data_IF_845088027911
#
_entry.id   IF_845088027911
#
_cell.length_a   1.000
_cell.length_b   1.000
_cell.length_c   1.000
_cell.angle_alpha   90.00
_cell.angle_beta   90.00
_cell.angle_gamma   90.00
#
_symmetry.space_group_name_H-M   'P 1'
#
loop_
_entity.id
_entity.type
_entity.pdbx_description
1 polymer ?
#
# COMPACT_ATOMS: atom_id res chain seq x y z
N UNK A 1 -31.70 -23.84 1.18
CA UNK A 1 -31.60 -23.73 -0.75
C UNK A 1 -30.59 -22.99 -1.15
N UNK A 2 -30.81 -21.43 -0.86
CA UNK A 2 -29.51 -20.22 -1.02
C UNK A 2 -28.17 -20.31 -0.57
N UNK A 3 -27.71 -20.89 0.08
CA UNK A 3 -26.59 -21.08 0.90
C UNK A 3 -25.21 -22.22 -0.01
N UNK A 4 -26.47 -23.10 -0.50
CA UNK A 4 -25.49 -24.65 -1.44
C UNK A 4 -25.18 -23.58 -2.71
N UNK A 5 -26.24 -22.43 -3.59
CA UNK A 5 -25.51 -22.24 -4.62
C UNK A 5 -24.59 -21.28 -4.18
N UNK A 6 -24.33 -20.22 -3.48
CA UNK A 6 -23.25 -19.62 -3.18
C UNK A 6 -22.26 -20.29 -3.11
N UNK A 7 -22.04 -21.17 -2.24
CA UNK A 7 -20.90 -22.35 -2.15
C UNK A 7 -20.47 -23.09 -3.69
N UNK A 8 -21.45 -22.95 -4.31
CA UNK A 8 -20.83 -23.79 -5.78
C UNK A 8 -20.99 -22.53 -6.73
N UNK A 9 -20.94 -21.34 -6.56
CA UNK A 9 -20.65 -20.17 -7.02
C UNK A 9 -18.85 -19.77 -6.44
N UNK A 10 -18.56 -20.06 -5.18
CA UNK A 10 -17.51 -19.62 -4.40
C UNK A 10 -16.24 -20.63 -5.05
N UNK A 11 -16.65 -21.88 -5.33
CA UNK A 11 -15.95 -23.00 -5.51
C UNK A 11 -15.76 -22.88 -7.50
N UNK A 12 -16.78 -22.33 -8.36
CA UNK A 12 -16.39 -21.87 -10.09
C UNK A 12 -15.53 -21.33 -9.37
N UNK A 13 -15.32 -19.81 -8.73
CA UNK A 13 -14.30 -18.65 -8.67
C UNK A 13 -13.22 -19.09 -8.63
N UNK A 14 -12.92 -19.75 -7.46
CA UNK A 14 -11.88 -20.09 -7.23
C UNK A 14 -11.12 -21.21 -8.51
N UNK A 15 -11.51 -22.08 -8.89
CA UNK A 15 -11.38 -22.70 -10.14
C UNK A 15 -10.81 -21.72 -11.48
N UNK A 16 -11.54 -20.95 -11.04
CA UNK A 16 -11.29 -20.23 -12.79
C UNK A 16 -10.22 -19.05 -11.93
N UNK A 17 -10.02 -18.75 -10.99
CA UNK A 17 -8.72 -17.95 -10.72
C UNK A 17 -7.36 -18.62 -10.36
N UNK A 18 -7.40 -20.42 -10.41
CA UNK A 18 -6.35 -21.22 -10.70
C UNK A 18 -6.04 -20.80 -12.26
N UNK A 19 -7.23 -20.87 -12.87
CA UNK A 19 -6.55 -20.79 -14.67
C UNK A 19 -5.84 -19.18 -14.61
N UNK A 20 -5.83 -18.33 -13.69
CA UNK A 20 -5.38 -16.87 -13.97
C UNK A 20 -4.08 -17.04 -13.27
N UNK A 21 -3.65 -17.74 -12.79
CA UNK A 21 -2.76 -17.73 -11.64
C UNK A 21 -1.30 -18.86 -11.95
N UNK A 22 -1.93 -19.72 -12.97
CA UNK A 22 -1.22 -20.48 -14.09
C UNK A 22 -0.88 -19.63 -15.52
N UNK A 23 -1.32 -18.79 -15.32
CA UNK A 23 -1.44 -18.19 -16.97
C UNK A 23 -0.33 -16.89 -16.85
N UNK A 24 -0.37 -16.11 -15.35
CA UNK A 24 0.44 -15.21 -14.87
C UNK A 24 1.80 -16.25 -14.06
N UNK A 25 1.99 -17.63 -14.10
CA UNK A 25 3.46 -17.78 -13.40
C UNK A 25 3.59 -18.61 -15.03
N UNK A 26 3.23 -18.56 -16.00
CA UNK A 26 3.60 -18.48 -17.30
C UNK A 26 4.08 -17.08 -17.71
N UNK A 27 3.73 -16.35 -17.75
CA UNK A 27 4.16 -14.95 -17.82
C UNK A 27 5.72 -14.24 -16.48
N UNK A 28 5.85 -15.17 -16.08
CA UNK A 28 6.99 -15.19 -15.44
C UNK A 28 8.13 -15.50 -16.09
N UNK A 29 7.82 -16.41 -16.76
CA UNK A 29 9.33 -17.28 -17.49
C UNK A 29 9.53 -16.07 -18.42
N UNK A 30 10.75 -16.56 -18.60
CA UNK A 30 11.61 -15.82 -19.98
C UNK A 30 10.98 -16.16 -21.32
N UNK A 31 10.82 -14.76 -22.12
CA UNK A 31 10.03 -15.07 -23.26
C UNK A 31 8.66 -15.69 -23.30
N UNK A 32 8.31 -16.12 -22.57
CA UNK A 32 6.51 -16.29 -22.23
C UNK A 32 5.41 -15.17 -23.70
N UNK A 33 4.79 -16.11 -24.56
CA UNK A 33 4.27 -15.67 -25.32
C UNK A 33 2.55 -15.57 -24.62
N UNK A 34 1.68 -14.26 -25.28
CA UNK A 34 0.39 -14.62 -25.06
C UNK A 34 -0.50 -15.80 -25.85
N UNK A 35 -1.10 -16.61 -25.24
CA UNK A 35 -1.70 -17.61 -26.02
C UNK A 35 -3.19 -16.43 -26.08
N UNK A 36 -3.58 -15.72 -27.76
CA UNK A 36 -4.68 -15.51 -27.73
C UNK A 36 -5.77 -16.53 -27.38
N UNK A 37 -5.66 -17.36 -28.18
CA UNK A 37 -7.04 -18.85 -27.66
C UNK A 37 -7.55 -18.92 -26.38
N UNK A 38 -6.46 -19.11 -25.46
CA UNK A 38 -6.39 -19.55 -24.37
C UNK A 38 -7.09 -17.90 -23.47
N UNK A 39 -6.46 -16.69 -23.59
CA UNK A 39 -6.89 -15.80 -23.38
C UNK A 39 -8.54 -15.40 -23.58
N UNK A 40 -9.17 -15.50 -24.67
CA UNK A 40 -10.53 -15.86 -25.41
C UNK A 40 -11.44 -16.83 -24.51
N UNK A 41 -11.09 -17.96 -24.04
CA UNK A 41 -11.59 -18.66 -23.09
C UNK A 41 -11.42 -18.39 -22.08
N UNK A 42 -10.93 -18.05 -21.19
CA UNK A 42 -10.59 -17.35 -20.27
C UNK A 42 -11.39 -15.89 -19.95
N UNK A 43 -11.55 -15.17 -20.98
CA UNK A 43 -12.69 -14.22 -21.12
C UNK A 43 -13.85 -14.37 -21.41
N UNK A 44 -14.67 -15.55 -22.08
CA UNK A 44 -15.64 -16.28 -21.96
C UNK A 44 -16.29 -16.48 -20.46
N UNK A 45 -15.21 -17.79 -19.97
CA UNK A 45 -15.68 -18.09 -18.48
C UNK A 45 -15.92 -17.11 -17.86
N UNK A 46 -15.07 -16.02 -17.63
CA UNK A 46 -15.31 -14.43 -16.66
C UNK A 46 -16.62 -14.08 -17.30
N UNK A 47 -17.10 -14.09 -17.99
CA UNK A 47 -18.48 -13.49 -18.79
C UNK A 47 -19.31 -14.47 -17.76
N UNK A 48 -19.70 -15.89 -18.65
CA UNK A 48 -20.26 -16.65 -17.84
C UNK A 48 -20.45 -16.58 -16.68
N UNK A 49 -19.40 -16.70 -15.72
CA UNK A 49 -19.29 -16.81 -14.36
C UNK A 49 -20.26 -15.71 -13.71
N UNK A 50 -19.51 -13.92 -14.31
CA UNK A 50 -20.51 -13.02 -13.93
C UNK A 50 -21.55 -12.42 -13.39
N UNK A 51 -22.15 -13.10 -15.12
CA UNK A 51 -23.47 -13.15 -15.25
C UNK A 51 -24.59 -14.09 -14.17
N UNK A 52 -23.93 -15.23 -13.84
CA UNK A 52 -24.30 -16.16 -13.11
C UNK A 52 -24.70 -15.54 -11.33
N UNK A 53 -23.94 -14.56 -11.50
CA UNK A 53 -23.41 -14.23 -9.53
C UNK A 53 -24.13 -13.61 -9.33
N UNK A 54 -25.32 -13.21 -8.20
CA UNK A 54 -26.59 -12.08 -7.76
C UNK A 54 -25.84 -10.94 -7.46
N UNK A 55 -26.78 -9.87 -7.88
CA UNK A 55 -26.36 -8.93 -7.68
C UNK A 55 -26.51 -8.31 -6.15
N UNK A 56 -25.90 -8.10 -5.37
CA UNK A 56 -25.31 -8.01 -3.71
C UNK A 56 -25.14 -6.82 -2.97
N UNK A 57 -25.13 -5.43 -3.14
CA UNK A 57 -24.18 -4.36 -3.04
C UNK A 57 -24.07 -4.19 -1.61
N UNK A 58 -24.97 -5.16 -0.20
CA UNK A 58 -24.97 -4.73 1.11
C UNK A 58 -24.98 -6.28 1.78
N UNK A 59 -23.42 -7.20 1.41
CA UNK A 59 -23.78 -8.21 2.32
C UNK A 59 -23.85 -8.23 3.56
N UNK A 60 -24.06 -9.31 4.19
CA UNK A 60 -24.87 -9.67 5.34
C UNK A 60 -24.22 -10.98 6.04
N UNK A 61 -23.37 -11.59 5.39
CA UNK A 61 -22.73 -13.22 5.77
C UNK A 61 -21.42 -13.26 4.87
N UNK A 62 -20.67 -14.13 5.29
CA UNK A 62 -19.16 -14.04 4.92
C UNK A 62 -19.51 -14.75 3.58
N UNK A 63 -20.51 -15.65 3.39
CA UNK A 63 -20.74 -16.16 1.24
C UNK A 63 -20.90 -14.92 0.83
N UNK A 64 -22.12 -14.57 1.42
CA UNK A 64 -22.70 -13.14 0.83
C UNK A 64 -21.30 -12.04 0.03
N UNK A 65 -20.41 -11.86 1.11
CA UNK A 65 -19.27 -11.02 0.95
C UNK A 65 -18.21 -11.78 0.08
N UNK A 66 -17.80 -12.85 0.11
CA UNK A 66 -17.09 -13.30 -1.05
C UNK A 66 -17.95 -14.01 -2.40
N UNK A 67 -18.87 -13.34 -2.57
CA UNK A 67 -20.01 -13.59 -3.90
C UNK A 67 -20.09 -12.19 -4.08
N UNK A 68 -19.65 -11.15 -3.34
CA UNK A 68 -19.50 -9.54 -3.47
C UNK A 68 -18.27 -9.35 -4.14
N UNK A 69 -17.28 -9.57 -3.20
CA UNK A 69 -15.95 -9.42 -4.15
C UNK A 69 -15.87 -10.17 -5.06
N UNK A 70 -15.81 -11.48 -5.70
CA UNK A 70 -16.18 -12.43 -6.62
C UNK A 70 -16.38 -11.76 -7.96
N UNK A 71 -17.69 -10.98 -7.53
CA UNK A 71 -18.40 -10.16 -8.65
C UNK A 71 -17.59 -8.96 -9.06
N UNK A 72 -16.47 -8.45 -8.43
CA UNK A 72 -15.77 -7.41 -8.90
C UNK A 72 -14.56 -7.74 -9.30
N UNK A 73 -13.83 -9.59 -9.02
CA UNK A 73 -12.53 -9.39 -9.63
C UNK A 73 -13.27 -9.70 -11.06
N UNK A 74 -14.22 -10.56 -11.27
CA UNK A 74 -14.55 -10.89 -12.73
C UNK A 74 -15.03 -10.05 -13.46
N UNK A 75 -15.15 -8.41 -13.04
CA UNK A 75 -15.21 -7.42 -13.70
C UNK A 75 -14.26 -7.13 -14.18
N UNK A 76 -13.17 -6.96 -13.29
CA UNK A 76 -11.84 -6.48 -13.91
C UNK A 76 -11.03 -7.12 -14.57
N UNK A 77 -11.21 -8.89 -14.44
CA UNK A 77 -10.56 -9.58 -15.14
C UNK A 77 -10.98 -9.77 -16.62
N UNK A 78 -12.84 -9.41 -16.56
CA UNK A 78 -13.12 -8.95 -17.85
C UNK A 78 -12.54 -7.88 -18.82
N UNK A 79 -12.67 -6.51 -17.87
CA UNK A 79 -12.03 -5.31 -18.67
C UNK A 79 -10.65 -5.79 -18.79
N UNK A 80 -9.81 -6.21 -18.04
CA UNK A 80 -8.48 -6.32 -18.57
C UNK A 80 -7.96 -7.20 -19.44
N UNK A 81 -8.87 -8.48 -19.51
CA UNK A 81 -8.75 -9.53 -20.89
C UNK A 81 -9.12 -8.90 -21.72
N UNK A 82 -10.43 -7.91 -22.12
CA UNK A 82 -11.01 -6.78 -23.22
C UNK A 82 -10.06 -5.96 -23.49
N UNK A 83 -9.34 -5.63 -22.85
CA UNK A 83 -8.12 -4.73 -23.17
C UNK A 83 -6.71 -4.96 -24.07
N UNK A 84 -6.67 -6.42 -23.50
CA UNK A 84 -5.74 -6.65 -24.42
C UNK A 84 -5.89 -7.54 -25.92
N UNK A 85 -7.29 -7.72 -26.49
CA UNK A 85 -7.34 -7.62 -27.64
C UNK A 85 -7.64 -6.33 -28.33
N UNK A 86 -8.46 -5.34 -27.54
CA UNK A 86 -9.20 -4.27 -27.92
C UNK A 86 -8.41 -3.22 -27.17
N UNK A 87 -6.95 -2.84 -27.16
CA UNK A 87 -6.47 -1.67 -26.32
C UNK A 87 -7.65 -0.44 -26.30
N UNK A 88 -7.93 -0.25 -25.43
CA UNK A 88 -9.15 0.96 -24.95
C UNK A 88 -8.59 1.98 -24.46
N UNK A 89 -8.91 3.28 -24.65
CA UNK A 89 -8.06 4.22 -23.64
C UNK A 89 -9.37 4.95 -22.91
N UNK A 90 -9.84 3.78 -21.51
CA UNK A 90 -10.29 4.23 -20.38
C UNK A 90 -10.34 5.77 -20.32
N UNK A 91 -11.74 6.30 -19.71
CA UNK A 91 -11.49 7.58 -19.56
C UNK A 91 -11.29 7.55 -17.94
N UNK A 92 -10.96 8.97 -17.38
CA UNK A 92 -10.83 8.79 -16.21
C UNK A 92 -11.65 8.56 -15.51
N UNK A 93 -12.74 8.69 -15.49
CA UNK A 93 -14.07 8.25 -14.56
C UNK A 93 -14.20 6.75 -14.46
N UNK A 94 -13.78 6.11 -15.19
CA UNK A 94 -13.93 4.42 -15.88
C UNK A 94 -12.34 3.84 -14.66
N UNK A 95 -11.10 4.26 -14.80
CA UNK A 95 -10.28 4.16 -13.84
C UNK A 95 -10.97 4.86 -12.24
N UNK A 96 -11.25 5.39 -11.76
CA UNK A 96 -11.45 6.01 -10.94
C UNK A 96 -12.37 4.67 -10.27
N UNK A 97 -13.39 4.43 -10.76
CA UNK A 97 -14.49 3.69 -10.29
C UNK A 97 -14.38 1.89 -10.33
N UNK A 98 -13.17 1.78 -11.44
CA UNK A 98 -12.10 0.18 -10.97
C UNK A 98 -11.41 0.66 -9.37
N UNK A 99 -10.89 1.71 -9.08
CA UNK A 99 -10.32 0.99 -7.60
C UNK A 99 -11.60 1.52 -6.51
N UNK A 100 -12.62 2.15 -6.31
CA UNK A 100 -13.45 2.36 -5.57
C UNK A 100 -13.02 3.51 -4.96
N UNK A 101 -12.63 4.85 -5.80
CA UNK A 101 -12.55 5.78 -5.34
C UNK A 101 -13.29 6.74 -5.49
N UNK A 102 -14.04 7.61 -4.26
CA UNK A 102 -15.14 8.60 -4.01
C UNK A 102 -14.79 9.73 -4.46
N UNK A 103 -15.56 10.73 -4.70
CA UNK A 103 -15.47 12.13 -4.72
C UNK A 103 -15.17 12.47 -3.13
N UNK A 104 -15.72 11.58 -2.03
CA UNK A 104 -15.71 11.98 -0.73
C UNK A 104 -14.09 11.53 -0.33
N UNK A 105 -13.64 10.68 -0.59
CA UNK A 105 -12.19 10.52 -0.72
C UNK A 105 -11.36 12.07 -0.41
N UNK A 106 -11.76 12.64 -1.96
CA UNK A 106 -11.19 13.31 -2.35
C UNK A 106 -10.98 14.78 -1.41
N UNK A 107 -12.74 14.82 -1.25
CA UNK A 107 -13.01 16.00 -0.15
C UNK A 107 -12.29 15.64 1.48
N UNK A 108 -12.04 14.89 1.81
CA UNK A 108 -11.75 14.94 3.00
C UNK A 108 -9.55 14.78 2.41
N UNK A 109 -9.11 14.77 1.79
CA UNK A 109 -8.29 14.66 1.63
C UNK A 109 -7.69 16.37 1.79
N UNK A 110 -8.65 17.17 0.46
CA UNK A 110 -8.78 18.62 0.49
C UNK A 110 -9.04 19.29 1.88
N UNK A 111 -10.03 18.61 2.78
CA UNK A 111 -9.85 19.23 4.03
C UNK A 111 -9.05 19.07 4.87
N UNK A 112 -7.80 18.23 5.09
CA UNK A 112 -6.87 17.69 5.46
C UNK A 112 -6.04 18.30 5.56
N UNK A 113 -6.25 18.59 4.02
CA UNK A 113 -4.77 19.21 3.41
C UNK A 113 -5.05 20.63 3.88
N UNK A 114 -5.89 21.57 4.32
CA UNK A 114 -6.25 22.95 4.99
C UNK A 114 -6.26 23.08 6.21
N UNK A 115 -6.69 21.70 6.45
CA UNK A 115 -6.83 21.76 8.35
C UNK A 115 -5.25 21.48 9.52
N UNK A 116 -4.64 20.84 8.13
CA UNK A 116 -3.02 20.25 8.82
C UNK A 116 -1.49 21.23 8.31
N UNK A 117 -1.99 22.09 7.55
CA UNK A 117 -0.94 23.51 7.11
C UNK A 117 -0.18 23.88 8.23
N UNK A 118 -0.79 24.13 9.21
CA UNK A 118 0.49 25.20 10.35
C UNK A 118 1.41 23.96 10.78
N UNK A 119 0.44 22.87 11.02
CA UNK A 119 1.27 21.60 11.71
C UNK A 119 2.38 21.26 10.56
N UNK A 120 2.08 21.08 8.98
CA UNK A 120 2.93 20.63 8.33
C UNK A 120 4.32 21.87 7.93
N UNK A 121 4.03 23.03 8.23
CA UNK A 121 4.68 24.40 8.32
C UNK A 121 5.61 23.83 9.77
N UNK A 122 5.03 23.37 10.81
CA UNK A 122 6.00 23.74 11.60
C UNK A 122 7.01 22.40 11.84
N UNK A 123 6.08 21.00 11.34
CA UNK A 123 7.12 20.25 10.94
C UNK A 123 8.22 20.16 10.25
N UNK A 124 8.04 20.77 9.14
CA UNK A 124 9.46 20.94 8.03
C UNK A 124 10.82 21.93 8.43
N UNK A 125 10.03 23.03 9.56
CA UNK A 125 10.60 23.53 10.36
C UNK A 125 11.42 22.77 11.23
N UNK A 126 11.28 22.31 11.91
CA UNK A 126 11.84 21.23 13.09
C UNK A 126 12.68 20.68 12.32
N UNK A 127 12.47 19.87 11.57
CA UNK A 127 13.05 19.11 10.28
C UNK A 127 14.50 19.96 9.73
N UNK A 128 14.10 20.95 9.36
CA UNK A 128 15.13 21.80 8.59
C UNK A 128 16.08 21.97 9.64
N UNK A 129 15.45 22.64 11.04
CA UNK A 129 16.38 23.12 11.96
C UNK A 129 17.57 21.67 12.55
N UNK A 130 16.95 20.48 12.43
CA UNK A 130 17.50 19.39 12.74
C UNK A 130 18.43 19.11 11.88
N UNK A 131 18.24 19.12 10.84
CA UNK A 131 19.52 18.75 9.50
C UNK A 131 20.16 20.16 8.98
N UNK A 132 20.36 20.66 9.64
CA UNK A 132 21.23 22.39 9.26
C UNK A 132 22.41 22.55 9.68
N UNK A 133 22.96 21.70 10.43
CA UNK A 133 24.14 21.41 10.36
C UNK A 133 25.62 20.49 9.94
N UNK A 134 25.16 19.91 9.07
CA UNK A 134 25.56 18.74 8.36
C UNK A 134 25.15 18.04 7.05
N UNK A 135 26.28 18.42 6.59
CA UNK A 135 25.85 17.83 4.85
C UNK A 135 25.90 16.16 4.58
N UNK A 136 24.82 15.86 4.71
CA UNK A 136 24.86 13.73 4.61
C UNK A 136 24.63 13.32 3.09
N UNK A 137 25.25 12.42 2.96
CA UNK A 137 25.34 11.85 1.86
C UNK A 137 24.91 10.52 1.38
N UNK A 138 24.45 10.22 0.26
CA UNK A 138 23.90 8.93 -0.15
C UNK A 138 25.10 7.78 0.39
N UNK A 139 24.94 6.36 1.13
CA UNK A 139 25.94 5.55 1.11
C UNK A 139 26.32 4.77 -0.17
N UNK A 140 28.09 5.05 -0.21
CA UNK A 140 28.57 4.83 -1.78
C UNK A 140 27.74 2.93 -2.05
N UNK A 141 27.40 2.97 -2.16
CA UNK A 141 26.78 1.13 -2.15
C UNK A 141 27.90 0.15 -3.39
N UNK A 142 28.81 1.21 -4.01
CA UNK A 142 29.29 0.74 -5.28
C UNK A 142 30.69 0.12 -4.37
N UNK A 143 31.09 0.76 -3.48
CA UNK A 143 32.03 0.00 -2.55
C UNK A 143 32.01 -0.89 -2.23
N UNK A 144 32.17 -2.36 -1.98
CA UNK A 144 32.17 -3.80 -1.30
C UNK A 144 32.65 -3.67 -0.14
N UNK A 145 33.39 -2.70 1.02
CA UNK A 145 33.61 -2.41 2.17
C UNK A 145 32.63 -1.68 2.69
N UNK A 146 31.87 -0.20 1.62
CA UNK A 146 30.72 0.27 2.57
C UNK A 146 29.72 -0.85 2.43
N UNK A 147 29.17 -1.14 1.75
CA UNK A 147 28.10 -2.44 1.59
C UNK A 147 28.15 -3.18 2.78
N UNK A 148 29.35 -4.32 3.10
CA UNK A 148 29.40 -5.01 3.95
C UNK A 148 29.65 -4.16 5.41
N UNK A 149 29.68 -2.85 5.64
CA UNK A 149 29.47 -2.16 6.41
C UNK A 149 27.68 -2.09 6.85
N UNK A 150 27.19 -1.32 5.94
CA UNK A 150 25.89 -0.51 6.28
C UNK A 150 25.00 -2.39 5.75
N UNK A 151 25.01 -3.36 5.18
CA UNK A 151 24.17 -4.66 5.52
C UNK A 151 24.93 -4.95 6.89
N UNK A 152 26.11 -5.53 7.40
CA UNK A 152 26.04 -5.85 8.85
C UNK A 152 25.80 -4.96 10.00
N UNK A 153 25.70 -3.12 9.60
CA UNK A 153 24.42 -2.35 10.60
C UNK A 153 23.47 -3.17 10.73
N UNK A 154 22.56 -2.92 9.49
CA UNK A 154 21.37 -3.31 9.37
C UNK A 154 20.48 -4.50 9.52
N UNK A 155 21.44 -5.44 9.41
CA UNK A 155 21.24 -6.78 9.73
C UNK A 155 21.48 -7.01 11.30
N UNK A 156 22.39 -6.48 12.39
CA UNK A 156 22.38 -6.31 13.59
C UNK A 156 20.81 -5.99 13.98
N UNK A 157 20.22 -5.00 13.35
CA UNK A 157 18.86 -3.90 14.16
C UNK A 157 18.08 -5.09 13.75
N UNK A 158 18.29 -5.75 12.71
CA UNK A 158 16.74 -6.81 12.03
C UNK A 158 17.24 -7.70 13.49
N UNK A 159 17.79 -8.43 13.66
CA UNK A 159 18.18 -9.11 14.99
C UNK A 159 17.70 -8.75 16.09
N UNK A 160 18.08 -7.14 16.59
CA UNK A 160 17.10 -7.10 17.59
C UNK A 160 15.77 -6.49 17.56
N UNK A 161 15.12 -6.15 16.22
CA UNK A 161 13.67 -6.08 16.25
C UNK A 161 12.94 -7.83 16.74
N UNK A 162 13.78 -8.43 16.00
CA UNK A 162 12.74 -9.94 15.88
C UNK A 162 13.16 -10.66 17.14
N UNK A 163 13.81 -10.21 18.42
CA UNK A 163 13.74 -10.06 19.97
C UNK A 163 12.45 -9.45 20.14
N UNK A 164 12.58 -8.35 20.04
CA UNK A 164 11.07 -7.27 20.43
C UNK A 164 10.08 -7.94 20.27
N UNK A 165 9.87 -8.58 18.55
CA UNK A 165 8.43 -8.96 18.32
C UNK A 165 8.49 -10.19 19.21
N UNK A 166 9.78 -11.27 19.51
CA UNK A 166 9.45 -12.58 20.23
C UNK A 166 9.01 -12.24 21.33
N UNK A 167 9.39 -11.46 22.44
CA UNK A 167 9.25 -10.97 23.16
C UNK A 167 7.85 -9.94 23.36
N UNK A 168 8.02 -9.03 22.89
CA UNK A 168 6.39 -8.14 22.75
C UNK A 168 5.03 -8.32 22.22
N UNK A 169 5.23 -9.01 20.85
CA UNK A 169 4.41 -9.28 19.73
C UNK A 169 4.35 -10.63 19.74
N UNK A 170 4.89 -11.50 20.52
CA UNK A 170 4.61 -12.76 20.25
C UNK A 170 2.95 -13.32 20.41
N UNK A 171 2.38 -13.06 20.70
CA UNK A 171 0.77 -13.04 20.93
C UNK A 171 -0.55 -12.67 19.81
N UNK A 172 0.50 -11.36 19.15
CA UNK A 172 -0.29 -10.83 17.89
C UNK A 172 0.03 -11.96 16.95
N UNK A 173 -1.36 -11.65 15.67
CA UNK A 173 -1.43 -13.11 14.99
C UNK A 173 -0.47 -13.18 13.85
N UNK A 174 0.29 -14.01 13.69
CA UNK A 174 1.18 -14.69 12.92
C UNK A 174 2.65 -13.91 12.65
N UNK A 175 3.10 -13.62 13.79
CA UNK A 175 4.37 -13.33 14.43
C UNK A 175 5.48 -14.57 14.92
N UNK A 176 4.38 -15.32 15.26
CA UNK A 176 5.39 -16.82 15.41
C UNK A 176 5.96 -17.30 14.02
N UNK A 177 5.04 -17.38 13.34
CA UNK A 177 4.89 -17.99 11.69
C UNK A 177 6.63 -16.77 11.09
N UNK A 178 6.39 -15.57 10.98
CA UNK A 178 7.04 -14.31 10.54
C UNK A 178 8.41 -14.77 11.06
N UNK A 179 8.64 -15.07 12.31
CA UNK A 179 10.14 -15.54 13.06
C UNK A 179 10.57 -16.67 12.59
N UNK A 180 9.36 -17.69 12.38
CA UNK A 180 9.89 -18.99 11.97
C UNK A 180 10.32 -19.31 10.53
N UNK A 181 9.47 -18.37 9.69
CA UNK A 181 9.48 -18.89 7.81
C UNK A 181 10.02 -17.72 7.46
N UNK A 182 10.01 -16.47 7.78
CA UNK A 182 10.34 -15.54 6.77
C UNK A 182 12.07 -14.61 7.17
N UNK A 183 12.26 -14.64 5.91
CA UNK A 183 13.58 -13.69 5.57
C UNK A 183 13.76 -12.55 5.78
N UNK A 184 13.95 -11.49 6.95
CA UNK A 184 13.91 -10.14 6.86
C UNK A 184 15.85 -10.03 6.43
N UNK A 185 15.78 -9.59 5.04
CA UNK A 185 17.41 -9.27 4.44
C UNK A 185 17.38 -7.81 4.47
N UNK A 186 18.45 -7.53 4.22
CA UNK A 186 19.14 -6.38 3.33
C UNK A 186 18.90 -6.11 2.07
N UNK A 187 18.40 -5.13 1.41
CA UNK A 187 18.78 -4.75 -0.40
C UNK A 187 19.40 -3.41 -0.63
N UNK A 188 20.44 -3.79 -0.68
CA UNK A 188 22.29 -3.12 -1.48
C UNK A 188 21.71 -2.59 -2.59
N UNK A 189 20.95 -3.05 -3.58
CA UNK A 189 20.42 -2.75 -5.02
C UNK A 189 19.67 -2.08 -5.76
N UNK A 190 18.36 -2.48 -4.89
CA UNK A 190 16.76 -2.26 -5.27
C UNK A 190 16.98 -1.00 -4.04
N UNK A 191 16.36 0.46 -4.22
CA UNK A 191 17.00 1.57 -3.10
C UNK A 191 15.23 1.48 -2.58
N UNK A 192 14.15 0.62 -3.10
CA UNK A 192 13.11 0.58 -2.67
C UNK A 192 12.97 -0.49 -1.47
N UNK A 193 12.17 -0.70 0.06
CA UNK A 193 11.98 -1.82 0.32
C UNK A 193 10.88 -2.98 -0.33
N UNK A 194 10.78 -3.76 0.01
CA UNK A 194 9.24 -4.34 0.08
C UNK A 194 9.18 -6.13 0.36
N UNK A 195 7.70 -6.41 0.57
CA UNK A 195 7.68 -8.21 1.27
C UNK A 195 7.52 -8.72 -0.42
N UNK A 196 8.09 -10.12 -0.63
CA UNK A 196 7.71 -10.84 -1.20
C UNK A 196 7.48 -12.22 -0.39
N UNK A 197 5.69 -12.20 -1.26
CA UNK A 197 5.26 -13.37 -0.78
C UNK A 197 5.58 -14.89 -0.71
N UNK A 198 6.41 -14.57 -2.08
CA UNK A 198 6.81 -16.14 -2.77
C UNK A 198 7.98 -16.70 -2.39
N UNK A 199 9.10 -15.83 -2.49
CA UNK A 199 10.64 -15.70 -1.65
C UNK A 199 10.03 -16.26 -0.08
N UNK A 200 8.96 -15.58 0.74
CA UNK A 200 8.82 -15.62 1.97
C UNK A 200 9.69 -14.41 2.48
N UNK A 201 10.41 -13.28 2.06
CA UNK A 201 11.58 -12.24 2.42
C UNK A 201 10.65 -10.87 2.71
N UNK A 202 10.91 -10.13 3.59
CA UNK A 202 11.00 -8.67 3.56
C UNK A 202 12.49 -8.38 3.02
N UNK A 203 12.59 -7.18 2.37
CA UNK A 203 13.92 -6.63 1.99
C UNK A 203 14.04 -4.90 1.96
N UNK A 204 14.98 -4.95 3.20
CA UNK A 204 15.00 -3.72 3.49
C UNK A 204 15.97 -2.96 2.83
N UNK A 205 15.29 -1.65 1.89
CA UNK A 205 16.55 -0.94 1.43
C UNK A 205 17.17 0.14 2.20
N UNK A 206 18.74 -0.20 1.62
CA UNK A 206 19.73 0.95 2.58
C UNK A 206 19.80 2.55 2.14
N UNK A 207 19.37 2.71 0.55
CA UNK A 207 19.31 3.78 0.80
C UNK A 207 17.98 4.68 1.57
N UNK A 208 16.63 4.48 1.90
CA UNK A 208 16.08 4.76 2.70
C UNK A 208 16.02 4.54 4.25
N UNK A 209 17.22 4.54 4.37
CA UNK A 209 17.36 3.87 6.45
C UNK A 209 18.67 4.54 6.58
N UNK A 210 19.88 4.36 5.63
CA UNK A 210 20.93 5.47 5.90
C UNK A 210 21.79 6.19 5.18
N UNK A 211 22.79 6.57 6.10
CA UNK A 211 23.57 8.10 5.12
C UNK A 211 24.78 8.23 6.09
N UNK A 212 26.16 8.97 4.98
CA UNK A 212 27.28 9.08 4.99
C UNK A 212 27.19 10.08 5.55
N UNK A 213 28.30 10.39 6.97
CA UNK A 213 28.27 11.80 7.61
C UNK A 213 29.46 11.47 7.80
N UNK A 214 31.12 12.62 7.49
CA UNK A 214 32.17 12.51 8.02
C UNK A 214 32.37 10.96 7.90
N UNK A 215 32.62 10.58 6.99
CA UNK A 215 32.63 9.22 6.33
C UNK A 215 32.48 8.05 7.07
N UNK A 216 31.97 8.34 7.72
CA UNK A 216 31.07 7.29 8.67
C UNK A 216 29.38 6.42 8.28
N UNK A 217 29.00 5.30 8.02
CA UNK A 217 27.84 5.12 7.60
C UNK A 217 26.64 5.60 9.21
N UNK A 218 26.06 6.23 9.04
CA UNK A 218 24.87 6.08 9.90
C UNK A 218 23.53 5.86 9.72
N UNK A 219 23.33 5.24 10.75
CA UNK A 219 21.52 4.70 10.61
C UNK A 219 20.46 6.14 10.82
N UNK A 220 19.27 6.01 10.23
CA UNK A 220 17.70 6.81 10.51
C UNK A 220 17.28 6.04 11.45
N UNK A 221 17.32 5.91 12.85
CA UNK A 221 16.55 5.12 13.35
C UNK A 221 14.80 4.82 12.64
N UNK A 222 14.18 5.93 12.54
CA UNK A 222 12.97 6.35 11.99
C UNK A 222 12.20 5.68 11.02
N UNK A 223 13.33 5.85 9.69
CA UNK A 223 13.23 5.33 9.22
C UNK A 223 13.43 3.37 8.69
N UNK A 224 14.50 3.14 9.61
CA UNK A 224 14.17 1.74 10.01
C UNK A 224 12.94 1.03 10.07
N UNK A 225 12.63 1.79 11.58
CA UNK A 225 11.37 1.32 12.18
C UNK A 225 10.12 1.32 10.98
N UNK A 226 10.26 2.32 10.81
CA UNK A 226 8.79 2.41 9.80
C UNK A 226 8.91 1.31 8.49
N UNK A 227 10.08 1.15 8.03
CA UNK A 227 10.00 -0.03 6.84
C UNK A 227 9.68 -1.62 7.63
N UNK A 228 9.84 -1.43 8.72
CA UNK A 228 9.86 -2.71 9.18
C UNK A 228 8.14 -2.84 10.09
N UNK A 229 7.80 -1.62 10.05
CA UNK A 229 6.43 -1.64 10.54
C UNK A 229 5.50 -1.98 9.14
N UNK A 230 6.04 -0.89 8.33
CA UNK A 230 5.07 -0.90 6.80
C UNK A 230 5.80 -2.54 6.11
N UNK A 231 6.75 -2.75 5.88
CA UNK A 231 7.03 -4.14 5.51
C UNK A 231 6.90 -5.68 6.03
N UNK A 232 7.29 -5.98 6.83
CA UNK A 232 6.78 -6.49 7.94
C UNK A 232 6.00 -6.95 8.66
N UNK A 233 5.62 -6.03 9.56
CA UNK A 233 4.45 -5.82 10.11
C UNK A 233 2.72 -5.66 9.61
N UNK A 234 3.05 -5.06 8.44
CA UNK A 234 2.02 -4.87 7.29
C UNK A 234 1.89 -5.99 6.72
N UNK A 235 3.05 -5.89 5.77
CA UNK A 235 2.59 -6.90 4.60
C UNK A 235 3.04 -8.06 5.02
N UNK A 236 4.22 -8.58 5.24
CA UNK A 236 4.56 -10.14 5.76
C UNK A 236 3.43 -10.55 6.33
N UNK A 237 3.02 -9.66 7.88
CA UNK A 237 1.79 -10.85 8.68
C UNK A 237 0.54 -10.73 7.79
N UNK A 238 0.55 -10.01 6.76
CA UNK A 238 -0.91 -9.64 6.34
C UNK A 238 -1.30 -11.05 5.21
N UNK A 239 -0.07 -11.16 4.53
CA UNK A 239 0.22 -12.49 3.79
C UNK A 239 -0.11 -13.62 4.52
N UNK A 240 0.73 -13.66 5.90
CA UNK A 240 1.18 -14.82 6.72
C UNK A 240 -0.33 -15.28 7.06
N UNK A 241 -1.56 -14.43 7.44
CA UNK A 241 -2.31 -14.65 8.43
C UNK A 241 -3.99 -14.77 7.01
N UNK A 242 -3.74 -14.09 6.01
CA UNK A 242 -4.40 -14.45 4.65
C UNK A 242 -4.06 -16.17 4.43
N UNK A 243 -3.02 -16.33 4.08
CA UNK A 243 -2.48 -18.24 3.79
C UNK A 243 -3.40 -19.08 4.70
N UNK A 244 -2.84 -18.69 6.38
CA UNK A 244 -3.27 -19.27 7.19
C UNK A 244 -4.53 -19.41 7.05
N UNK A 245 -5.83 -18.25 6.87
CA UNK A 245 -7.32 -18.56 6.63
C UNK A 245 -7.96 -19.45 5.64
N UNK A 246 -9.18 -19.39 6.37
CA UNK A 246 -10.04 -20.77 5.53
C UNK A 246 -10.70 -19.52 4.01
N UNK A 247 -10.22 -18.92 3.71
CA UNK A 247 -10.09 -17.73 2.42
C UNK A 247 -10.41 -18.41 1.38
N UNK A 248 -11.10 -18.06 -0.05
CA UNK A 248 -11.07 -18.65 -1.45
C UNK A 248 -9.70 -18.35 -1.93
N UNK A 249 -9.20 -18.68 -2.68
CA UNK A 249 -8.08 -18.76 -3.72
C UNK A 249 -7.89 -17.24 -3.97
N UNK A 250 -9.04 -17.00 -5.17
CA UNK A 250 -9.09 -15.59 -5.28
C UNK A 250 -9.23 -14.58 -4.57
N UNK A 251 -9.51 -14.60 -3.04
CA UNK A 251 -9.15 -13.55 -2.17
C UNK A 251 -7.73 -13.99 -1.90
N UNK A 252 -7.44 -14.90 -1.46
CA UNK A 252 -5.50 -14.94 -1.10
C UNK A 252 -4.58 -14.36 -1.84
N UNK A 253 -5.15 -14.75 -3.00
CA UNK A 253 -4.53 -14.43 -4.13
C UNK A 253 -4.07 -13.27 -4.99
N UNK A 254 -5.51 -12.58 -4.38
CA UNK A 254 -5.96 -11.00 -5.49
C UNK A 254 -4.87 -9.64 -4.95
N UNK A 255 -3.93 -9.55 -4.99
CA UNK A 255 -2.48 -8.77 -5.25
C UNK A 255 -2.19 -7.80 -6.05
N UNK A 256 -3.53 -7.44 -6.52
CA UNK A 256 -3.55 -6.63 -7.28
C UNK A 256 -3.70 -4.91 -7.46
N UNK A 257 -4.03 -4.20 -8.75
CA UNK A 257 -4.04 -3.09 -8.30
C UNK A 257 -5.38 -2.47 -7.66
N UNK A 258 -6.45 -3.35 -7.48
CA UNK A 258 -7.93 -3.33 -7.14
C UNK A 258 -7.99 -3.10 -5.32
N UNK A 259 -6.67 -4.41 -4.71
CA UNK A 259 -7.02 -4.43 -3.35
C UNK A 259 -5.99 -3.23 -2.99
N UNK A 260 -4.67 -3.09 -3.82
CA UNK A 260 -3.65 -1.97 -3.40
C UNK A 260 -4.13 -1.21 -2.32
N UNK A 261 -5.05 0.03 -2.48
CA UNK A 261 -5.47 0.45 -1.00
C UNK A 261 -5.73 0.64 0.26
N UNK A 262 -6.32 -0.82 0.00
CA UNK A 262 -5.97 -1.50 1.13
C UNK A 262 -5.10 -2.50 1.83
N UNK A 263 -4.52 -3.12 1.26
CA UNK A 263 -3.03 -3.51 1.25
C UNK A 263 -2.13 -2.02 2.02
N UNK A 264 -2.07 -1.48 1.05
CA UNK A 264 -0.76 0.32 1.96
C UNK A 264 -1.29 0.57 2.98
N UNK A 265 -3.03 0.84 3.26
CA UNK A 265 -4.16 1.53 4.79
C UNK A 265 -3.36 0.59 5.94
N UNK A 266 -3.48 -0.74 5.10
CA UNK A 266 -3.24 -1.90 6.49
C UNK A 266 -1.78 -1.64 6.75
N UNK A 267 -0.62 -1.42 5.80
CA UNK A 267 0.82 -1.47 6.12
C UNK A 267 0.93 0.05 6.96
N UNK A 268 0.20 1.18 6.45
CA UNK A 268 0.50 2.35 7.32
C UNK A 268 0.21 2.51 8.68
N UNK A 269 -0.85 1.62 9.03
CA UNK A 269 -1.48 1.38 10.56
C UNK A 269 -0.40 0.68 10.98
N UNK A 270 0.51 -0.52 10.55
CA UNK A 270 1.20 -1.02 11.39
C UNK A 270 2.45 -0.42 11.54
N UNK A 271 2.86 0.57 10.30
CA UNK A 271 4.02 1.19 10.68
C UNK A 271 4.13 2.37 11.57
N UNK A 272 2.39 2.75 11.74
CA UNK A 272 2.20 3.71 12.97
C UNK A 272 2.05 3.09 14.17
N UNK A 273 1.66 1.86 14.58
CA UNK A 273 1.40 0.80 15.60
C UNK A 273 2.58 0.57 16.32
N UNK A 274 3.98 0.50 15.50
CA UNK A 274 4.84 0.17 16.41
C UNK A 274 5.65 1.11 16.97
N UNK A 275 5.07 2.29 16.08
CA UNK A 275 6.08 3.47 17.25
C UNK A 275 5.12 3.79 18.58
N UNK A 276 3.87 3.94 18.40
CA UNK A 276 2.72 3.83 18.81
C UNK A 276 3.23 2.56 20.52
N UNK A 277 3.39 1.89 20.01
CA UNK A 277 4.01 0.23 21.05
C UNK A 277 5.24 0.96 22.03
N UNK A 278 5.79 1.24 21.06
CA UNK A 278 7.18 1.73 21.35
C UNK A 278 7.06 3.19 22.45
N UNK A 279 7.01 4.00 22.09
CA UNK A 279 6.39 4.97 22.77
C UNK A 279 5.70 4.82 23.99
N UNK A 280 4.92 3.72 24.45
CA UNK A 280 4.30 3.56 25.37
C UNK A 280 4.60 2.52 26.21
N UNK A 281 6.06 1.95 25.73
CA UNK A 281 6.66 1.25 26.36
C UNK A 281 8.12 0.92 26.17
N UNK A 282 8.10 1.70 27.34
CA UNK A 282 9.94 2.19 27.32
C UNK A 282 11.31 1.06 27.83
N UNK A 283 10.79 -0.47 28.11
CA UNK A 283 11.37 -1.65 28.40
C UNK A 283 11.45 -2.31 26.83
N UNK A 284 10.72 -2.31 25.97
CA UNK A 284 10.78 -2.60 24.54
C UNK A 284 11.65 -1.17 23.68
N UNK A 285 11.60 -0.06 23.89
CA UNK A 285 11.76 0.75 23.23
C UNK A 285 13.60 0.80 23.62
N UNK A 286 13.76 0.77 25.04
CA UNK A 286 15.35 0.48 25.38
C UNK A 286 16.00 -1.05 24.76
N UNK A 287 15.21 -1.68 24.75
CA UNK A 287 15.55 -2.88 24.00
C UNK A 287 15.73 -2.87 22.69
N UNK A 288 15.57 -1.99 22.04
CA UNK A 288 15.81 -1.35 20.43
C UNK A 288 17.27 -1.33 20.15
N UNK A 289 17.65 -0.79 21.75
CA UNK A 289 19.41 -0.42 21.60
C UNK A 289 20.05 0.68 20.72
N UNK A 290 18.86 1.88 20.50
CA UNK A 290 19.28 2.88 19.60
C UNK A 290 20.03 3.64 20.40
N UNK A 291 21.31 4.83 19.79
CA UNK A 291 22.04 5.28 20.46
C UNK A 291 21.31 6.54 21.20
N UNK A 292 20.17 7.09 20.37
CA UNK A 292 19.41 8.01 20.58
C UNK A 292 18.07 7.67 21.66
N UNK A 293 17.85 8.70 22.55
CA UNK A 293 16.76 8.25 23.17
C UNK A 293 15.13 8.14 22.03
N UNK A 294 14.54 7.46 22.48
CA UNK A 294 13.08 6.78 21.56
C UNK A 294 12.26 8.09 21.35
N UNK A 295 12.30 8.91 21.89
CA UNK A 295 10.78 10.18 22.26
C UNK A 295 11.41 11.03 20.87
N UNK A 296 13.03 11.15 20.60
CA UNK A 296 13.49 11.79 19.54
C UNK A 296 13.12 11.23 18.60
N UNK A 297 13.74 9.78 18.31
CA UNK A 297 13.02 9.52 17.12
C UNK A 297 11.61 9.12 16.95
N UNK A 298 10.76 9.14 18.05
CA UNK A 298 8.97 9.35 17.83
C UNK A 298 8.96 10.45 17.17
N UNK A 299 9.29 11.79 17.52
CA UNK A 299 9.17 12.79 17.12
C UNK A 299 9.50 13.04 15.52
N UNK A 300 10.74 12.63 15.75
CA UNK A 300 10.99 13.07 14.14
C UNK A 300 10.12 11.87 13.10
N UNK A 301 9.70 10.40 13.39
CA UNK A 301 8.80 9.91 13.16
C UNK A 301 7.37 10.79 12.53
N UNK A 302 6.58 11.53 13.58
CA UNK A 302 5.40 11.76 13.19
C UNK A 302 5.49 13.20 12.21
N UNK A 303 6.82 14.08 12.38
CA UNK A 303 6.93 14.84 11.95
C UNK A 303 7.19 14.84 10.37
N UNK A 304 8.00 13.10 10.10
CA UNK A 304 8.13 12.51 8.40
C UNK A 304 6.88 12.27 8.27
N UNK A 305 6.07 11.58 9.06
CA UNK A 305 4.89 11.15 8.69
C UNK A 305 4.05 11.81 8.13
N UNK A 306 3.41 12.99 9.01
CA UNK A 306 2.82 14.46 8.40
C UNK A 306 3.26 14.83 7.16
N UNK A 307 4.56 15.30 6.92
CA UNK A 307 5.15 15.34 5.69
C UNK A 307 5.28 14.64 4.56
N UNK A 308 5.15 13.08 4.66
CA UNK A 308 5.07 12.51 3.83
C UNK A 308 3.35 12.54 3.28
N UNK A 309 2.34 12.14 4.28
CA UNK A 309 1.09 12.14 3.97
C UNK A 309 0.82 13.74 3.41
N UNK A 310 1.58 14.72 3.63
CA UNK A 310 1.64 15.95 2.63
C UNK A 310 1.67 16.17 1.36
N UNK A 311 2.50 15.44 0.90
CA UNK A 311 2.91 15.23 -0.54
C UNK A 311 2.17 14.57 -1.29
N UNK A 312 2.00 12.84 -0.41
CA UNK A 312 1.10 12.29 -0.72
C UNK A 312 -0.34 12.77 -0.90
N UNK A 313 -0.84 13.48 -0.60
CA UNK A 313 -2.11 14.05 -0.78
C UNK A 313 -2.63 15.29 -2.03
N UNK A 314 -1.53 15.95 -1.44
CA UNK A 314 -1.18 16.85 -2.74
C UNK A 314 -0.86 16.54 -4.06
N UNK A 315 -0.18 15.39 -4.11
CA UNK A 315 -0.03 14.11 -5.34
C UNK A 315 -1.76 14.62 -5.53
N UNK A 316 -2.28 13.54 -4.72
CA UNK A 316 -3.51 13.29 -5.22
C UNK A 316 -4.90 14.38 -5.63
N UNK A 317 -4.82 15.06 -5.54
CA UNK A 317 -5.20 16.48 -5.75
C UNK A 317 -4.75 16.74 -7.00
N UNK A 318 -3.80 16.67 -7.12
CA UNK A 318 -3.36 16.86 -8.49
C UNK A 318 -3.77 16.32 -9.54
N UNK A 319 -3.67 14.72 -9.13
CA UNK A 319 -4.40 13.30 -10.23
C UNK A 319 -5.71 14.23 -10.62
N UNK A 320 -6.35 14.17 -9.37
CA UNK A 320 -7.58 14.51 -9.95
C UNK A 320 -8.08 15.51 -10.35
N UNK A 321 -7.13 17.15 -10.21
CA UNK A 321 -7.78 18.05 -11.16
C UNK A 321 -7.25 17.88 -12.47
N UNK A 322 -6.14 17.20 -12.94
CA UNK A 322 -5.60 16.89 -13.70
C UNK A 322 -6.39 15.94 -14.63
N UNK A 323 -6.91 15.10 -14.10
CA UNK A 323 -7.93 13.84 -14.83
C UNK A 323 -9.41 14.73 -15.65
N UNK A 324 -9.75 15.67 -14.81
CA UNK A 324 -10.95 16.42 -14.93
C UNK A 324 -10.99 18.10 -16.10
N UNK A 325 -9.39 17.69 -16.59
CA UNK A 325 -9.11 19.03 -17.03
C UNK A 325 -8.40 18.92 -18.35
N UNK A 326 -8.29 19.48 -19.55
CA UNK A 326 -7.07 19.32 -20.78
C UNK A 326 -5.67 19.71 -20.56
N UNK A 327 -4.78 18.91 -21.24
CA UNK A 327 -3.82 19.01 -21.23
C UNK A 327 -3.25 20.80 -20.99
N UNK A 328 -3.97 21.62 -22.03
CA UNK A 328 -3.60 23.06 -22.59
C UNK A 328 -4.19 23.76 -21.43
N UNK A 329 -4.90 23.24 -20.23
CA UNK A 329 -5.65 23.90 -19.16
C UNK A 329 -4.69 24.34 -18.54
N UNK A 330 -3.39 24.95 -18.55
CA UNK A 330 -2.40 24.62 -17.83
C UNK A 330 -2.42 26.16 -16.24
N UNK A 331 -3.31 27.14 -16.84
CA UNK A 331 -3.33 28.22 -15.70
C UNK A 331 -4.35 27.56 -14.69
N UNK A 332 -5.39 27.17 -15.41
CA UNK A 332 -6.52 26.36 -14.40
C UNK A 332 -6.04 25.75 -13.56
N UNK A 333 -5.14 24.64 -13.86
CA UNK A 333 -4.96 23.63 -13.18
C UNK A 333 -3.96 24.20 -11.77
N UNK A 334 -2.92 24.96 -12.46
CA UNK A 334 -2.10 25.61 -11.38
C UNK A 334 -3.08 26.35 -10.29
N UNK A 335 -4.19 27.30 -10.91
CA UNK A 335 -4.78 27.78 -9.73
C UNK A 335 -5.80 27.08 -8.68
N UNK A 336 -6.20 26.08 -9.37
CA UNK A 336 -7.06 25.20 -8.47
C UNK A 336 -6.13 24.33 -7.59
N UNK A 337 -4.50 24.30 -8.07
CA UNK A 337 -3.98 23.32 -6.35
C UNK A 337 -3.25 24.14 -5.68
N UNK A 338 -3.53 25.59 -6.05
CA UNK A 338 -2.22 26.61 -5.43
C UNK A 338 -3.05 26.73 -4.31
N UNK A 339 -4.47 26.57 -3.84
CA UNK A 339 -4.92 26.81 -2.36
C UNK A 339 -4.98 25.71 -1.53
N UNK A 340 -3.66 24.72 -1.94
CA UNK A 340 -3.61 23.45 -0.94
C UNK A 340 -2.24 23.18 -0.88
N UNK A 341 -1.08 23.98 -1.61
CA UNK A 341 -0.10 23.79 -1.61
C UNK A 341 0.98 24.71 -1.04
N UNK A 342 1.93 24.63 0.05
CA UNK A 342 2.15 25.33 0.87
C UNK A 342 3.77 25.94 0.06
N UNK A 343 4.08 25.19 -1.06
CA UNK A 343 5.36 25.93 -2.23
C UNK A 343 4.66 26.18 -3.24
N UNK A 344 4.38 27.75 -3.09
CA UNK A 344 3.90 28.28 -4.47
C UNK A 344 4.44 27.90 -5.82
N UNK A 345 5.72 26.75 -5.55
CA UNK A 345 6.03 26.66 -7.30
C UNK A 345 5.79 25.56 -7.61
N UNK A 346 5.39 24.96 -6.46
CA UNK A 346 4.93 23.02 -6.70
C UNK A 346 3.99 23.19 -7.80
N UNK A 347 2.75 23.79 -8.14
CA UNK A 347 1.71 23.59 -8.74
C UNK A 347 1.75 23.60 -9.64
N UNK A 348 2.95 24.62 -10.63
CA UNK A 348 3.17 25.00 -11.54
C UNK A 348 4.40 23.74 -12.48
N UNK A 349 5.44 23.14 -11.35
CA UNK A 349 6.18 22.22 -11.34
C UNK A 349 5.58 21.03 -11.84
N UNK A 350 4.32 20.92 -10.84
CA UNK A 350 3.81 19.42 -11.39
C UNK A 350 2.70 19.39 -12.69
N UNK A 351 2.49 20.14 -12.63
CA UNK A 351 1.43 20.13 -14.11
C UNK A 351 2.48 20.36 -15.05
N UNK A 352 3.67 20.47 -15.10
CA UNK A 352 4.72 20.82 -15.97
C UNK A 352 5.50 18.73 -15.83
N UNK A 353 5.79 18.88 -14.86
CA UNK A 353 6.37 17.02 -15.30
C UNK A 353 5.55 16.42 -15.61
N UNK A 354 4.09 16.57 -15.63
CA UNK A 354 3.10 15.28 -15.99
C UNK A 354 2.22 15.85 -17.67
N UNK A 355 3.28 17.05 -18.41
CA UNK A 355 2.52 16.84 -19.57
C UNK A 355 2.76 15.99 -20.38
N UNK A 356 3.42 15.36 -20.62
CA UNK A 356 3.18 13.99 -21.17
C UNK A 356 2.84 12.60 -21.02
N UNK A 357 2.25 12.99 -19.96
CA UNK A 357 1.25 12.12 -19.57
C UNK A 357 -0.43 12.30 -19.86
N UNK A 358 -0.76 12.95 -20.95
CA UNK A 358 -2.22 13.22 -21.81
C UNK A 358 -1.47 12.15 -23.10
N UNK A 359 -2.63 11.74 -23.54
CA UNK A 359 -3.17 11.08 -24.75
C UNK A 359 -3.28 11.72 -25.65
N UNK A 360 -2.10 12.19 -26.58
CA UNK A 360 -2.51 13.10 -27.79
C UNK A 360 -3.62 12.74 -28.77
N UNK A 361 -4.16 11.93 -29.10
CA UNK A 361 -5.25 11.15 -29.54
C UNK A 361 -6.53 11.49 -29.14
N UNK A 362 -6.97 11.67 -27.74
CA UNK A 362 -7.66 11.78 -27.23
C UNK A 362 -7.98 12.44 -26.39
N UNK A 363 -6.54 13.41 -25.68
CA UNK A 363 -6.73 14.24 -25.34
C UNK A 363 -6.95 14.19 -23.62
N UNK A 364 -6.73 12.86 -23.37
CA UNK A 364 -7.26 12.02 -22.11
C UNK A 364 -5.78 12.43 -21.25
N UNK A 365 -5.68 12.33 -20.03
CA UNK A 365 -5.04 11.84 -18.89
C UNK A 365 -4.89 10.38 -19.09
N UNK A 366 -3.83 9.90 -19.10
CA UNK A 366 -3.44 8.58 -18.94
C UNK A 366 -3.45 7.52 -17.94
N UNK A 367 -4.39 6.37 -18.41
CA UNK A 367 -4.58 5.56 -17.19
C UNK A 367 -3.74 5.34 -15.83
N UNK A 368 -2.29 4.64 -16.34
CA UNK A 368 -1.61 4.90 -15.08
C UNK A 368 -1.28 6.03 -14.39
N UNK A 369 -1.52 6.94 -14.60
CA UNK A 369 -1.34 8.37 -13.86
C UNK A 369 -3.29 8.49 -13.01
N UNK A 370 -4.02 8.69 -13.52
CA UNK A 370 -5.33 8.36 -13.12
C UNK A 370 -5.04 7.27 -12.14
N UNK A 371 -4.77 6.34 -12.32
CA UNK A 371 -5.12 5.30 -11.37
C UNK A 371 -4.30 5.14 -10.09
N UNK A 372 -3.24 6.38 -9.97
CA UNK A 372 -2.99 6.86 -8.48
C UNK A 372 -3.68 6.78 -7.40
N UNK A 373 -5.00 7.59 -7.90
CA UNK A 373 -5.79 8.20 -7.19
C UNK A 373 -6.46 6.90 -6.25
N UNK A 374 -6.13 5.44 -6.24
CA UNK A 374 -6.43 4.30 -5.67
C UNK A 374 -5.82 4.73 -4.10
N UNK A 375 -4.65 5.58 -4.09
CA UNK A 375 -4.27 5.66 -3.02
C UNK A 375 -5.07 6.79 -2.25
N UNK A 376 -6.01 7.55 -2.64
CA UNK A 376 -6.66 8.40 -2.11
C UNK A 376 -7.87 7.79 -0.89
N UNK A 377 -8.05 6.47 -0.99
CA UNK A 377 -8.87 5.37 -0.40
C UNK A 377 -7.95 5.08 0.96
N UNK A 378 -8.52 5.67 2.12
CA UNK A 378 -7.69 4.69 3.14
C UNK A 378 -8.69 4.11 4.47
N UNK A 379 -9.62 2.71 4.18
CA UNK A 379 -10.09 2.24 4.32
C UNK A 379 -9.91 1.29 5.86
N UNK A 380 -8.64 1.44 6.08
CA UNK A 380 -8.58 1.21 7.72
C UNK A 380 -8.61 2.70 8.78
N UNK A 381 -7.74 3.75 7.99
CA UNK A 381 -8.39 4.84 9.10
C UNK A 381 -9.56 5.43 9.01
N UNK A 382 -10.39 5.00 8.72
CA UNK A 382 -12.00 5.35 8.29
C UNK A 382 -12.72 4.37 9.41
N UNK A 383 -12.49 2.96 9.18
CA UNK A 383 -13.02 1.95 10.35
C UNK A 383 -12.45 2.43 11.73
N UNK A 384 -11.27 2.60 11.73
CA UNK A 384 -10.67 2.95 13.63
C UNK A 384 -11.06 3.83 14.02
N UNK A 385 -11.33 4.89 13.05
CA UNK A 385 -12.41 6.66 13.39
C UNK A 385 -13.29 6.48 14.33
N UNK A 386 -12.95 7.45 15.88
CA UNK A 386 -13.86 7.16 16.32
C UNK A 386 -14.19 5.69 17.53
N UNK A 387 -13.47 5.29 16.96
CA UNK A 387 -13.30 3.62 17.89
C UNK A 387 -13.20 3.59 19.44
N UNK A 388 -13.18 2.73 19.96
CA UNK A 388 -12.70 2.58 21.21
C UNK A 388 -11.34 1.27 21.67
N UNK A 389 -10.35 1.50 22.23
CA UNK A 389 -9.46 0.81 22.16
C UNK A 389 -9.34 -0.83 22.05
N UNK A 390 -10.50 -1.32 22.54
CA UNK A 390 -10.40 -2.78 22.97
C UNK A 390 -11.24 -3.19 21.44
N UNK A 391 -11.85 -2.35 20.76
CA UNK A 391 -12.76 -2.88 19.11
C UNK A 391 -11.27 -2.40 18.25
N UNK A 392 -10.62 -1.45 18.47
CA UNK A 392 -9.66 -1.63 17.57
C UNK A 392 -8.58 -2.87 17.68
N UNK A 393 -8.28 -2.99 18.54
CA UNK A 393 -7.25 -4.41 18.88
C UNK A 393 -7.72 -5.29 18.43
N UNK A 394 -9.10 -5.60 17.90
CA UNK A 394 -9.90 -6.96 17.26
C UNK A 394 -9.94 -6.95 15.60
N UNK A 395 -10.15 -5.24 15.42
CA UNK A 395 -10.32 -4.90 14.09
C UNK A 395 -8.91 -4.89 13.71
N UNK A 396 -7.78 -5.04 14.13
CA UNK A 396 -6.01 -5.20 13.65
C UNK A 396 -6.05 -6.12 13.76
N UNK A 397 -6.78 -7.24 14.10
CA UNK A 397 -6.61 -8.62 13.85
C UNK A 397 -6.97 -9.02 12.58
N UNK A 398 -8.40 -8.86 12.23
CA UNK A 398 -9.21 -8.81 10.99
C UNK A 398 -8.77 -8.23 9.99
N UNK A 399 -8.25 -6.92 9.77
CA UNK A 399 -7.53 -6.52 8.71
C UNK A 399 -6.84 -6.99 8.09
N UNK A 400 -5.68 -7.83 9.02
CA UNK A 400 -4.73 -8.40 8.14
C UNK A 400 -5.13 -9.44 7.36
N UNK A 401 -6.36 -10.19 7.63
CA UNK A 401 -6.60 -11.20 7.00
C UNK A 401 -7.14 -11.18 5.45
N UNK A 402 -6.77 -11.49 4.25
CA UNK A 402 -7.30 -11.76 2.95
C UNK A 402 -6.98 -10.01 2.53
N UNK A 403 -6.60 -10.08 0.90
CA UNK A 403 -6.49 -8.99 0.06
C UNK A 403 -7.65 -8.50 -0.53
N UNK A 404 -8.57 -7.20 0.07
CA UNK A 404 -9.89 -7.09 0.54
C UNK A 404 -9.83 -6.24 -0.89
N UNK A 405 -10.37 -5.60 -1.78
CA UNK A 405 -11.13 -4.31 -2.43
C UNK A 405 -11.56 -3.38 -0.66
N UNK A 406 -11.79 -1.98 -1.02
CA UNK A 406 -12.15 -1.39 -0.01
C UNK A 406 -13.16 -1.01 0.70
N UNK A 407 -14.43 -1.63 -0.13
CA UNK A 407 -15.45 -1.67 0.39
C UNK A 407 -15.17 -3.09 1.11
N UNK A 408 -14.72 -4.32 0.66
CA UNK A 408 -14.80 -5.45 0.91
C UNK A 408 -14.06 -5.73 2.62
N UNK A 409 -13.29 -5.06 2.61
CA UNK A 409 -12.71 -4.84 4.03
C UNK A 409 -13.56 -4.19 5.07
N UNK A 410 -14.01 -3.07 4.58
CA UNK A 410 -15.09 -2.57 5.42
C UNK A 410 -16.05 -3.41 6.09
N UNK A 411 -16.74 -4.43 4.81
CA UNK A 411 -17.80 -5.32 5.17
C UNK A 411 -17.24 -6.42 6.01
N UNK A 412 -15.67 -7.06 5.94
CA UNK A 412 -15.50 -8.24 6.25
C UNK A 412 -14.72 -7.78 7.91
N UNK A 413 -14.95 -6.47 8.01
CA UNK A 413 -14.57 -6.41 9.96
C UNK A 413 -16.10 -5.78 9.80
N UNK A 414 -17.31 -5.81 9.62
CA UNK A 414 -18.39 -5.54 10.11
C UNK A 414 -18.78 -6.67 9.96
N UNK A 415 -18.74 -7.70 9.75
CA UNK A 415 -19.16 -9.32 9.77
C UNK A 415 -18.51 -10.29 10.70
N UNK A 416 -17.22 -9.53 11.16
CA UNK A 416 -16.26 -10.62 11.54
C UNK A 416 -15.90 -9.87 13.22
N UNK A 417 -16.54 -8.22 13.73
CA UNK A 417 -16.06 -7.89 14.61
C UNK A 417 -17.37 -7.46 15.42
#
# INVERSE_FOLDING_TARGET
MQNQNLKDLIQKGNKLYEKVLKREYHFDQPYSVIDLDHTKNLLSDFKDLYEELPKNENPRSLNELLIYELSKICKNQIDNLEDEFNPSIKTPEQVISMYEVGSEDLDKIKEWLKSNRENIVAANLRQMEAYSSSRRSDVALGSPQLRAVVESLILNYIEIFKKVLSQYFSDFPGVPQLLDTYVISVESVNPRSYADKVAKAAYIGVARCCYMLDGNVNLIPEKLLSLFGHEVLGHCLNYINTDLSELPLYIKENIGPMSSASKESVADHFESLIFEFLNGNKEAADSMSFEEDFQKIYERYSDTRILSDYWNNLAMVGFWIMSHTKMDDFDKQVKELLPYSIDIKWPANFVNRHRQDWNRSTGLLLPKVVSELRYSADPVKEMLAGVNKLKEEEIEKLILIGNWTPASLKHWVGINS
#
